data_IF_976140561556
#
_entry.id   IF_976140561556
#
_cell.length_a   1.000
_cell.length_b   1.000
_cell.length_c   1.000
_cell.angle_alpha   90.00
_cell.angle_beta   90.00
_cell.angle_gamma   90.00
#
_symmetry.space_group_name_H-M   'P 1'
#
loop_
_entity.id
_entity.type
_entity.pdbx_description
1 polymer ?
#
# COMPACT_ATOMS: atom_id res chain seq x y z
N UNK A 1 -18.17 19.05 28.22
CA UNK A 1 -19.70 19.18 27.58
C UNK A 1 -20.38 19.25 28.32
N UNK A 2 -21.75 19.74 27.89
CA UNK A 2 -23.13 19.34 29.22
C UNK A 2 -23.88 19.21 27.92
N UNK A 3 -25.04 18.28 28.91
CA UNK A 3 -26.21 18.18 28.48
C UNK A 3 -27.31 18.52 29.23
N UNK A 4 -28.92 18.64 28.87
CA UNK A 4 -29.66 18.89 29.33
C UNK A 4 -30.57 17.48 29.64
N UNK A 5 -30.59 17.07 30.49
CA UNK A 5 -31.75 15.76 30.67
C UNK A 5 -33.22 16.28 30.61
N UNK A 6 -33.91 15.17 30.58
CA UNK A 6 -35.28 15.43 29.77
C UNK A 6 -36.46 16.32 31.43
N UNK A 7 -35.77 16.33 32.52
CA UNK A 7 -36.11 17.41 33.40
C UNK A 7 -35.09 19.12 33.47
N UNK A 8 -35.00 18.97 32.61
CA UNK A 8 -34.36 20.46 31.93
C UNK A 8 -32.91 20.33 33.18
N UNK A 9 -32.20 19.58 33.31
CA UNK A 9 -30.88 20.03 34.55
C UNK A 9 -29.72 19.51 33.46
N UNK A 10 -28.56 20.56 34.03
CA UNK A 10 -27.61 20.25 33.51
C UNK A 10 -26.77 19.05 33.93
N UNK A 11 -25.95 18.32 32.88
CA UNK A 11 -25.59 17.06 33.16
C UNK A 11 -24.46 17.33 32.70
N UNK A 12 -23.12 17.04 33.35
CA UNK A 12 -21.76 17.23 32.88
C UNK A 12 -21.52 15.72 32.21
N UNK A 13 -21.23 16.09 30.36
CA UNK A 13 -20.66 14.74 29.51
C UNK A 13 -19.28 14.81 29.40
N UNK A 14 -18.53 14.14 30.67
CA UNK A 14 -16.96 13.42 30.06
C UNK A 14 -17.02 12.52 29.22
N UNK A 15 -16.11 12.54 28.28
CA UNK A 15 -16.23 11.67 27.26
C UNK A 15 -14.38 10.96 27.54
N UNK A 16 -14.67 10.11 27.95
CA UNK A 16 -13.68 9.09 28.74
C UNK A 16 -12.27 7.96 27.32
N UNK A 17 -11.79 8.32 27.13
CA UNK A 17 -10.53 7.90 26.21
C UNK A 17 -10.60 9.33 25.26
N UNK A 18 -10.98 10.00 25.29
CA UNK A 18 -10.51 11.28 23.67
C UNK A 18 -9.26 11.63 24.66
N UNK A 19 -8.65 11.97 25.60
CA UNK A 19 -7.25 12.65 25.23
C UNK A 19 -6.66 10.76 25.31
N UNK A 20 -6.60 9.90 25.55
CA UNK A 20 -5.43 8.72 24.98
C UNK A 20 -5.59 8.85 23.31
N UNK A 21 -7.01 8.80 22.91
CA UNK A 21 -7.45 9.09 21.45
C UNK A 21 -6.30 10.31 20.43
N UNK A 22 -6.93 11.36 21.67
CA UNK A 22 -5.96 12.99 21.37
C UNK A 22 -4.35 12.54 21.32
N UNK A 23 -3.67 11.85 22.65
CA UNK A 23 -2.85 11.73 22.87
C UNK A 23 -1.85 10.74 21.31
N UNK A 24 -2.68 9.49 21.35
CA UNK A 24 -1.94 8.86 19.71
C UNK A 24 -2.30 9.25 18.97
N UNK A 25 -3.38 9.96 18.14
CA UNK A 25 -3.45 10.98 17.57
C UNK A 25 -2.28 12.27 16.75
N UNK A 26 -1.75 12.37 18.61
CA UNK A 26 -0.61 13.59 18.28
C UNK A 26 0.87 13.33 17.58
N UNK A 27 0.91 11.77 17.99
CA UNK A 27 2.18 11.37 17.56
C UNK A 27 2.74 10.23 16.25
N UNK A 28 2.17 10.82 15.29
CA UNK A 28 1.67 9.82 14.51
C UNK A 28 3.18 9.84 13.25
N UNK A 29 4.57 10.71 14.10
CA UNK A 29 5.91 10.12 13.82
C UNK A 29 5.96 9.13 14.54
N UNK A 30 5.70 8.29 14.99
CA UNK A 30 6.19 7.48 16.05
C UNK A 30 5.42 5.70 15.35
N UNK A 31 4.11 6.37 14.45
CA UNK A 31 3.77 4.90 13.77
C UNK A 31 5.03 4.18 13.17
N UNK A 32 4.97 2.82 13.17
CA UNK A 32 5.68 1.95 11.94
C UNK A 32 4.82 1.30 11.08
N UNK A 33 3.48 1.14 11.69
CA UNK A 33 2.58 0.68 10.48
C UNK A 33 1.02 1.70 10.22
N UNK A 34 0.84 1.73 9.21
CA UNK A 34 -0.43 2.62 8.85
C UNK A 34 -1.72 2.24 8.12
N UNK A 35 -2.56 1.98 8.35
CA UNK A 35 -3.88 1.01 7.43
C UNK A 35 -4.99 2.44 6.93
N UNK A 36 -4.85 2.44 5.86
CA UNK A 36 -5.91 3.52 5.31
C UNK A 36 -6.72 2.77 3.81
N UNK A 37 -7.28 1.41 4.55
CA UNK A 37 -7.95 0.38 3.97
C UNK A 37 -9.79 1.10 3.09
N UNK A 38 -10.34 0.60 2.58
CA UNK A 38 -11.34 0.96 2.08
C UNK A 38 -11.90 2.73 2.23
N UNK A 39 -11.04 3.53 2.34
CA UNK A 39 -10.50 5.14 2.21
C UNK A 39 -11.40 6.15 1.01
N UNK A 40 -11.48 5.14 -0.18
CA UNK A 40 -11.44 6.24 -1.18
C UNK A 40 -10.35 7.16 -1.39
N UNK A 41 -9.10 6.62 -1.02
CA UNK A 41 -7.83 7.32 -1.25
C UNK A 41 -7.46 6.82 -2.74
N UNK A 42 -7.34 7.96 -4.00
CA UNK A 42 -7.37 8.08 -5.05
C UNK A 42 -5.82 8.56 -5.83
N UNK A 43 -5.50 9.25 -4.97
CA UNK A 43 -4.01 9.71 -5.34
C UNK A 43 -2.86 10.02 -4.01
N UNK A 44 -1.86 9.89 -3.99
CA UNK A 44 -0.71 10.09 -3.07
C UNK A 44 -0.96 11.52 -2.10
N UNK A 45 -1.71 12.87 -2.74
CA UNK A 45 -1.92 14.03 -2.39
C UNK A 45 -0.25 14.50 -2.51
N UNK A 46 0.08 15.63 -1.59
CA UNK A 46 1.54 16.15 -1.36
C UNK A 46 2.04 15.61 -0.36
N UNK A 47 3.58 14.90 -1.59
CA UNK A 47 4.06 13.80 -0.63
C UNK A 47 5.11 14.77 0.87
N UNK A 48 5.01 15.74 0.81
CA UNK A 48 5.64 16.66 1.69
C UNK A 48 4.80 16.70 3.00
N UNK A 49 3.22 16.34 2.78
CA UNK A 49 2.30 16.23 4.39
C UNK A 49 2.97 14.81 4.44
N UNK A 50 2.85 13.61 3.46
CA UNK A 50 2.89 12.68 3.90
C UNK A 50 4.08 12.67 4.77
N UNK A 51 5.17 13.16 4.40
CA UNK A 51 6.66 12.72 4.63
C UNK A 51 6.68 13.22 6.38
N UNK A 52 5.83 14.60 6.55
CA UNK A 52 5.64 14.98 7.86
C UNK A 52 5.30 14.23 8.74
N UNK A 53 3.62 14.02 8.42
CA UNK A 53 2.52 12.95 9.46
C UNK A 53 3.06 11.77 9.83
N UNK A 54 3.85 11.17 8.75
CA UNK A 54 4.14 9.67 8.96
C UNK A 54 5.45 9.18 8.93
N UNK A 55 6.33 10.13 8.69
CA UNK A 55 8.01 9.94 8.51
C UNK A 55 8.24 8.30 8.90
N UNK A 56 7.79 7.71 9.61
CA UNK A 56 8.20 6.91 10.32
C UNK A 56 8.15 5.20 9.67
N UNK A 57 6.73 5.18 8.90
CA UNK A 57 6.17 4.01 8.31
C UNK A 57 7.23 3.33 8.04
N UNK A 58 7.01 2.50 7.98
CA UNK A 58 7.48 0.84 7.35
C UNK A 58 6.50 0.30 6.97
N UNK A 59 5.15 0.23 7.21
CA UNK A 59 3.81 -0.75 6.43
C UNK A 59 3.10 0.30 6.18
N UNK A 60 2.43 0.09 5.04
CA UNK A 60 1.28 0.96 4.66
C UNK A 60 0.50 0.08 3.43
N UNK A 61 -0.99 -0.28 4.40
CA UNK A 61 -2.14 -0.89 3.76
C UNK A 61 -3.36 0.09 2.91
N UNK A 62 -2.97 -0.13 2.02
CA UNK A 62 -3.94 0.67 0.90
C UNK A 62 -4.91 -0.01 0.29
N UNK A 63 -5.60 -0.84 0.95
CA UNK A 63 -6.24 -2.44 0.29
C UNK A 63 -7.83 -1.77 0.06
N UNK A 64 -8.34 -1.98 -1.30
CA UNK A 64 -9.43 -1.22 -1.53
C UNK A 64 -9.98 0.15 -1.78
N UNK A 65 -8.81 0.95 -1.92
CA UNK A 65 -8.69 2.24 -2.56
C UNK A 65 -8.94 2.36 -4.23
N UNK A 66 -9.02 3.85 -4.32
CA UNK A 66 -9.07 4.18 -6.07
C UNK A 66 -7.58 4.17 -6.67
N UNK A 67 -6.68 3.91 -6.03
CA UNK A 67 -5.36 4.09 -6.41
C UNK A 67 -5.26 3.41 -7.79
N UNK A 68 -4.78 4.13 -9.42
CA UNK A 68 -4.81 3.86 -10.27
C UNK A 68 -3.27 3.57 -10.79
N UNK A 69 -2.32 4.95 -10.63
CA UNK A 69 -1.45 5.21 -10.95
C UNK A 69 -0.39 4.58 -10.60
N UNK A 70 0.60 4.27 -11.18
CA UNK A 70 2.14 3.95 -10.68
C UNK A 70 3.05 4.94 -10.32
N UNK A 71 2.62 6.28 -10.55
CA UNK A 71 3.07 7.47 -10.32
C UNK A 71 3.07 7.94 -9.00
N UNK A 72 1.34 7.49 -8.47
CA UNK A 72 1.16 7.72 -6.95
C UNK A 72 1.87 6.84 -6.19
N UNK A 73 1.99 5.76 -6.75
CA UNK A 73 2.98 4.45 -5.88
C UNK A 73 4.15 5.24 -5.51
N UNK A 74 4.40 5.57 -6.69
CA UNK A 74 5.85 6.57 -6.77
C UNK A 74 6.19 7.52 -5.68
N UNK A 75 5.43 8.32 -5.59
CA UNK A 75 5.01 9.75 -4.91
C UNK A 75 5.31 9.25 -3.34
N UNK A 76 4.31 7.82 -3.04
CA UNK A 76 4.08 7.52 -1.76
C UNK A 76 5.61 6.86 -1.63
N UNK A 77 6.34 6.36 -1.74
CA UNK A 77 7.21 5.47 -1.93
C UNK A 77 8.49 6.24 -1.39
N UNK A 78 8.69 7.73 -2.18
CA UNK A 78 9.41 8.34 -2.27
C UNK A 78 9.32 9.65 -1.19
N UNK A 79 7.98 9.73 -0.69
CA UNK A 79 7.59 9.96 0.53
C UNK A 79 7.90 9.74 1.70
N UNK A 80 8.02 8.42 2.13
CA UNK A 80 8.43 7.48 2.96
C UNK A 80 9.75 5.97 2.23
N UNK A 81 10.50 7.13 2.56
CA UNK A 81 11.80 6.30 2.58
C UNK A 81 11.69 4.82 3.30
N UNK A 82 11.43 4.60 4.61
CA UNK A 82 11.37 4.17 5.67
C UNK A 82 10.58 2.73 5.10
N UNK A 83 9.50 3.01 3.93
CA UNK A 83 8.66 2.15 3.49
C UNK A 83 9.24 0.65 3.15
N UNK A 84 9.13 -0.68 4.09
CA UNK A 84 9.24 -1.20 3.11
C UNK A 84 8.14 -2.74 2.55
N UNK A 85 6.92 -2.34 3.52
CA UNK A 85 5.55 -2.83 3.03
C UNK A 85 4.78 -2.06 3.11
N UNK A 86 4.47 -2.85 1.40
CA UNK A 86 3.31 -1.89 0.60
C UNK A 86 2.15 -2.93 0.10
N UNK A 87 0.88 -2.90 0.67
CA UNK A 87 -0.50 -3.77 0.45
C UNK A 87 -1.33 -2.85 -0.36
N UNK A 88 -1.32 -3.20 -1.72
CA UNK A 88 -2.13 -2.36 -2.62
C UNK A 88 -3.62 -3.33 -3.17
N UNK A 89 -4.12 -4.28 -2.40
CA UNK A 89 -4.91 -5.31 -2.45
C UNK A 89 -5.99 -4.61 -2.95
N UNK A 90 -6.54 -4.89 -4.01
CA UNK A 90 -8.10 -4.49 -4.88
C UNK A 90 -8.33 -2.98 -5.02
N UNK A 91 -6.73 -2.51 -5.23
CA UNK A 91 -7.15 -0.93 -6.29
C UNK A 91 -6.81 -1.69 -7.80
N UNK A 92 -7.56 -1.38 -8.66
CA UNK A 92 -7.14 -1.73 -9.62
C UNK A 92 -5.97 -0.44 -11.06
N UNK A 93 -4.60 -1.45 -10.52
CA UNK A 93 -3.81 -0.99 -11.73
C UNK A 93 -3.82 -0.74 -12.90
N UNK A 94 -3.33 0.53 -13.08
CA UNK A 94 -2.74 1.07 -14.43
C UNK A 94 -2.29 -0.36 -15.16
N UNK A 95 -2.31 -0.45 -16.34
CA UNK A 95 -1.43 -1.17 -17.39
C UNK A 95 -0.45 -0.74 -18.07
N UNK A 96 -0.35 1.07 -17.82
CA UNK A 96 0.86 1.26 -18.60
C UNK A 96 1.37 1.79 -17.33
N UNK A 97 2.55 1.25 -17.33
CA UNK A 97 3.83 1.59 -15.87
C UNK A 97 4.34 2.86 -17.22
N UNK A 98 4.22 4.36 -16.84
CA UNK A 98 4.79 5.55 -17.36
C UNK A 98 5.74 5.74 -16.07
N UNK A 99 6.79 6.29 -16.36
CA UNK A 99 7.75 7.02 -15.57
C UNK A 99 8.76 6.00 -15.04
N UNK A 100 8.85 4.70 -15.13
CA UNK A 100 8.73 3.02 -14.08
C UNK A 100 9.30 3.90 -12.32
N UNK A 101 8.23 3.70 -12.01
CA UNK A 101 8.40 4.00 -10.48
C UNK A 101 9.55 3.21 -9.73
N UNK A 102 10.81 3.92 -8.73
CA UNK A 102 11.37 3.54 -8.12
C UNK A 102 11.47 3.08 -6.78
N UNK A 103 10.78 1.68 -6.72
CA UNK A 103 10.26 1.35 -5.00
C UNK A 103 11.19 0.77 -4.26
N UNK A 104 12.36 1.67 -4.51
CA UNK A 104 13.89 1.07 -3.95
C UNK A 104 13.93 0.21 -2.40
N UNK A 105 12.83 0.87 -1.41
CA UNK A 105 13.15 -0.32 0.20
C UNK A 105 11.87 -1.08 0.12
N UNK A 106 11.01 -1.25 -1.13
CA UNK A 106 10.00 -2.20 -0.66
C UNK A 106 10.96 -3.80 -0.63
N UNK A 107 10.06 -4.76 -0.03
CA UNK A 107 10.37 -5.72 0.67
C UNK A 107 10.11 -6.95 -0.11
N UNK A 108 8.21 -6.35 0.82
CA UNK A 108 6.89 -7.29 0.32
C UNK A 108 5.75 -6.03 -0.47
N UNK A 109 5.77 -6.54 -1.21
CA UNK A 109 4.39 -6.12 -2.60
C UNK A 109 3.57 -6.93 -2.59
N UNK A 110 2.67 -6.54 -1.95
CA UNK A 110 1.03 -7.39 -1.91
C UNK A 110 0.00 -6.40 -3.15
N UNK A 111 -0.21 -7.23 -4.63
CA UNK A 111 -1.15 -7.03 -5.46
C UNK A 111 -2.20 -7.73 -5.80
N UNK A 112 -2.27 -8.55 -4.69
CA UNK A 112 -3.96 -8.93 -4.75
C UNK A 112 -4.98 -8.37 -5.18
N UNK A 113 -5.75 -8.83 -6.14
CA UNK A 113 -7.28 -8.44 -7.20
C UNK A 113 -7.06 -7.35 -7.53
N UNK A 114 -6.03 -6.51 -7.93
CA UNK A 114 -5.15 -5.60 -8.61
C UNK A 114 -5.62 -5.58 -10.49
N UNK A 115 -5.22 -7.04 -10.96
CA UNK A 115 -5.68 -6.62 -12.20
C UNK A 115 -4.74 -6.93 -13.15
N UNK A 116 -3.66 -7.12 -12.68
CA UNK A 116 -1.59 -6.90 -13.28
C UNK A 116 -1.52 -8.45 -13.72
N UNK A 117 -1.38 -8.05 -14.79
CA UNK A 117 -0.51 -9.10 -15.56
C UNK A 117 0.63 -9.42 -15.18
N UNK A 118 1.11 -10.93 -15.68
CA UNK A 118 3.04 -10.98 -15.32
C UNK A 118 3.60 -10.05 -16.42
N UNK A 119 3.14 -9.96 -17.58
CA UNK A 119 3.82 -8.71 -18.50
C UNK A 119 4.43 -7.36 -17.59
N UNK A 120 3.59 -6.96 -16.67
CA UNK A 120 3.75 -5.87 -16.02
C UNK A 120 4.12 -5.88 -14.45
N UNK A 121 4.34 -7.47 -14.34
CA UNK A 121 5.60 -7.92 -13.55
C UNK A 121 6.81 -7.45 -14.44
N UNK A 122 7.51 -7.97 -15.04
CA UNK A 122 8.08 -8.02 -15.55
C UNK A 122 8.76 -6.70 -15.77
N UNK A 123 8.09 -5.43 -16.32
CA UNK A 123 7.87 -4.30 -16.12
C UNK A 123 8.89 -3.33 -15.25
N UNK A 124 7.86 -3.86 -13.87
CA UNK A 124 8.67 -3.56 -12.66
C UNK A 124 9.48 -4.14 -12.28
N UNK A 125 10.05 -5.07 -12.78
CA UNK A 125 11.35 -6.05 -12.28
C UNK A 125 12.10 -5.17 -11.93
N UNK A 126 12.55 -3.80 -12.83
CA UNK A 126 14.00 -3.12 -12.69
C UNK A 126 13.92 -1.93 -11.18
N UNK A 127 12.41 -1.91 -11.13
CA UNK A 127 11.63 -0.87 -10.22
C UNK A 127 11.69 -1.15 -8.62
N UNK A 128 12.06 -2.80 -8.45
CA UNK A 128 11.91 -3.55 -7.23
C UNK A 128 13.00 -4.23 -6.87
N UNK A 129 14.21 -3.37 -6.19
CA UNK A 129 15.51 -4.04 -6.37
C UNK A 129 15.44 -5.24 -5.09
N UNK A 130 15.05 -4.74 -4.42
CA UNK A 130 15.13 -5.11 -2.83
C UNK A 130 13.97 -6.03 -2.07
N UNK A 131 13.11 -6.75 -3.40
CA UNK A 131 11.76 -6.83 -3.47
C UNK A 131 11.90 -8.66 -2.80
N UNK A 132 11.74 -9.04 -1.48
CA UNK A 132 11.42 -10.24 -1.49
C UNK A 132 10.60 -11.35 -1.29
N UNK A 133 9.27 -10.58 -0.77
CA UNK A 133 8.05 -11.00 -0.77
C UNK A 133 6.68 -10.77 -2.17
N UNK A 134 6.74 -11.20 -3.08
CA UNK A 134 5.20 -10.72 -4.15
C UNK A 134 4.13 -11.51 -3.96
N UNK A 135 3.36 -10.75 -3.37
CA UNK A 135 1.74 -11.50 -3.55
C UNK A 135 0.78 -10.73 -5.11
N UNK A 136 0.56 -12.04 -5.81
CA UNK A 136 -0.34 -11.43 -7.00
C UNK A 136 -1.50 -12.44 -6.78
N UNK A 137 -2.30 -12.68 -5.86
CA UNK A 137 -3.18 -13.74 -5.75
C UNK A 137 -4.50 -12.93 -6.37
N UNK A 138 -5.20 -14.22 -6.99
CA UNK A 138 -6.54 -13.58 -7.61
C UNK A 138 -6.49 -12.18 -9.15
N UNK A 139 -5.05 -12.29 -9.88
CA UNK A 139 -5.25 -11.67 -10.87
C UNK A 139 -5.24 -12.19 -12.14
N UNK A 140 -5.75 -13.61 -11.94
CA UNK A 140 -6.43 -14.13 -13.46
C UNK A 140 -5.35 -14.36 -14.51
N UNK A 141 -4.10 -14.46 -13.73
CA UNK A 141 -2.82 -14.09 -14.77
C UNK A 141 -3.04 -16.18 -14.92
N UNK A 142 -2.45 -16.15 -16.70
CA UNK A 142 -2.49 -17.73 -16.94
C UNK A 142 -1.41 -18.01 -17.42
N UNK A 143 -0.13 -17.56 -17.39
CA UNK A 143 0.66 -17.67 -18.30
C UNK A 143 2.22 -16.89 -17.29
N UNK A 144 3.49 -17.47 -16.78
CA UNK A 144 4.34 -16.84 -16.53
C UNK A 144 5.41 -16.64 -17.69
N UNK A 145 5.84 -15.72 -18.45
CA UNK A 145 6.13 -15.51 -19.30
C UNK A 145 7.26 -14.51 -19.48
N UNK A 146 8.82 -14.56 -19.57
CA UNK A 146 9.36 -14.26 -19.28
C UNK A 146 9.42 -13.05 -20.83
N UNK A 147 9.70 -11.81 -20.75
CA UNK A 147 9.73 -10.83 -21.70
C UNK A 147 10.73 -10.83 -23.22
N UNK A 148 12.05 -11.30 -22.64
CA UNK A 148 13.21 -10.93 -23.48
C UNK A 148 13.95 -12.38 -23.57
N UNK A 149 13.77 -13.63 -22.43
CA UNK A 149 15.26 -14.09 -22.15
C UNK A 149 14.45 -15.66 -21.79
N UNK A 150 15.02 -16.45 -21.69
CA UNK A 150 14.38 -18.49 -22.10
C UNK A 150 13.70 -18.61 -20.72
N UNK A 151 14.29 -17.08 -19.43
CA UNK A 151 13.95 -17.82 -18.14
C UNK A 151 13.38 -16.65 -17.59
N UNK A 152 12.68 -16.53 -16.58
CA UNK A 152 12.46 -14.77 -16.12
C UNK A 152 13.90 -15.14 -15.43
N UNK A 153 14.47 -13.22 -15.13
CA UNK A 153 14.91 -12.82 -14.77
C UNK A 153 14.80 -12.22 -13.97
N UNK A 154 15.91 -11.56 -12.46
CA UNK A 154 16.19 -10.64 -11.89
C UNK A 154 15.39 -10.74 -10.22
N UNK A 155 15.04 -9.83 -9.75
CA UNK A 155 14.47 -10.37 -8.17
C UNK A 155 15.44 -10.93 -7.56
N UNK A 156 16.28 -10.61 -7.15
CA UNK A 156 17.37 -11.17 -6.90
C UNK A 156 17.37 -12.02 -5.28
N UNK A 157 16.53 -10.93 -4.60
CA UNK A 157 16.17 -11.37 -3.33
C UNK A 157 15.01 -12.05 -2.70
N UNK A 158 14.12 -12.47 -4.04
CA UNK A 158 12.44 -12.99 -3.96
C UNK A 158 12.95 -14.01 -3.34
N UNK A 159 12.10 -14.72 -2.42
CA UNK A 159 12.00 -16.03 -1.87
C UNK A 159 10.90 -16.59 -1.66
N UNK A 160 9.47 -15.91 -1.85
CA UNK A 160 8.05 -15.64 -1.78
C UNK A 160 7.62 -15.26 -2.74
N UNK A 161 7.18 -16.06 -3.89
CA UNK A 161 6.49 -15.31 -5.09
C UNK A 161 5.10 -16.17 -4.58
N UNK A 162 3.83 -15.35 -4.56
CA UNK A 162 2.51 -16.29 -4.20
C UNK A 162 1.34 -16.00 -5.50
N UNK A 163 1.25 -16.82 -5.88
CA UNK A 163 0.23 -17.08 -7.30
C UNK A 163 -1.35 -17.78 -7.13
N UNK A 164 -1.59 -17.67 -5.99
CA UNK A 164 -2.41 -18.56 -5.24
C UNK A 164 -4.08 -18.25 -6.11
N UNK A 165 -5.10 -18.53 -6.13
CA UNK A 165 -5.97 -18.24 -7.37
C UNK A 165 -6.10 -17.72 -8.44
N UNK A 166 -4.90 -18.31 -9.27
CA UNK A 166 -4.79 -17.76 -10.77
C UNK A 166 -5.14 -18.94 -11.59
N UNK A 167 -5.25 -18.83 -12.83
CA UNK A 167 -5.51 -19.48 -14.02
C UNK A 167 -4.47 -19.85 -14.84
N UNK A 168 -3.38 -20.21 -13.62
CA UNK A 168 -1.84 -20.63 -15.08
C UNK A 168 -1.83 -22.14 -14.71
N UNK A 169 -2.13 -22.66 -16.61
CA UNK A 169 -3.03 -24.02 -16.75
C UNK A 169 -0.95 -24.73 -15.95
N UNK A 170 -1.61 -26.28 -15.59
CA UNK A 170 -0.25 -26.78 -14.52
C UNK A 170 0.05 -27.75 -16.13
#
# INVERSE_FOLDING_TARGET
>A
MYVFSASNKRVTVQLLGKEEIQNKLSHFEELKSASLSYLGVGYAGDPHHITTAIPNVKELVLTGNLLSEWEDVDLICTALDALEVLNLSRNIMSHDICGMPMLNAIRVLVLNHTGISWKHVEILKDSLPMIEELHLVGNKLKEITPSSSAFVQGFKFLHLLNLDCNCIDS
#
